data_IF_599868765893
#
_entry.id   IF_599868765893
#
_cell.length_a   1.000
_cell.length_b   1.000
_cell.length_c   1.000
_cell.angle_alpha   90.00
_cell.angle_beta   90.00
_cell.angle_gamma   90.00
#
_symmetry.space_group_name_H-M   'P 1'
#
loop_
_entity.id
_entity.type
_entity.pdbx_description
1 polymer ?
#
# COMPACT_ATOMS: atom_id res chain seq x y z
N UNK A 1 2.42 2.67 13.40
CA UNK A 1 2.38 2.93 14.46
C UNK A 1 3.05 4.51 14.73
N UNK A 2 4.04 4.63 14.24
CA UNK A 2 4.89 6.16 14.23
C UNK A 2 4.00 7.50 14.11
N UNK A 3 3.57 6.81 12.88
CA UNK A 3 2.38 8.85 12.73
C UNK A 3 1.42 8.64 13.47
N UNK A 4 0.57 7.23 14.21
CA UNK A 4 -0.68 7.48 15.40
C UNK A 4 0.48 8.20 17.02
N UNK A 5 1.73 7.54 16.65
CA UNK A 5 2.25 8.18 17.89
C UNK A 5 2.95 9.56 17.68
N UNK A 6 2.41 10.61 16.78
CA UNK A 6 2.62 11.94 16.38
C UNK A 6 3.88 12.30 15.17
N UNK A 7 4.57 11.25 14.81
CA UNK A 7 5.21 11.49 13.84
C UNK A 7 5.04 12.13 12.90
N UNK A 8 5.49 13.15 12.09
CA UNK A 8 4.73 13.43 10.97
C UNK A 8 5.34 12.61 10.20
N UNK A 9 4.87 12.10 8.68
CA UNK A 9 4.92 11.34 7.92
C UNK A 9 6.31 11.59 7.20
N UNK A 10 6.70 12.35 7.09
CA UNK A 10 8.23 13.44 6.27
C UNK A 10 9.39 12.66 7.22
N UNK A 11 9.46 12.35 8.48
CA UNK A 11 10.27 11.76 9.17
C UNK A 11 9.81 10.20 10.11
N UNK A 12 9.42 10.13 9.65
CA UNK A 12 8.74 8.18 9.91
C UNK A 12 9.97 7.50 9.45
N UNK A 13 10.89 7.28 8.45
CA UNK A 13 11.90 6.74 8.04
C UNK A 13 13.21 6.67 9.00
N UNK A 14 13.34 8.44 9.17
CA UNK A 14 14.35 8.82 10.18
C UNK A 14 14.42 8.43 11.26
N UNK A 15 13.15 8.32 12.00
CA UNK A 15 13.02 7.97 13.56
C UNK A 15 13.10 6.52 13.13
N UNK A 16 12.51 5.40 12.64
CA UNK A 16 12.58 4.32 12.27
C UNK A 16 13.82 3.40 11.83
N UNK A 17 14.99 4.69 11.51
CA UNK A 17 16.25 3.72 11.50
C UNK A 17 16.97 4.01 12.62
N UNK A 18 17.05 4.52 14.18
CA UNK A 18 17.20 4.50 14.98
C UNK A 18 16.52 3.18 16.03
N UNK A 19 17.37 2.48 17.09
CA UNK A 19 16.59 1.77 17.91
C UNK A 19 15.35 2.40 18.62
N UNK A 20 16.03 3.53 19.18
CA UNK A 20 14.79 3.69 20.15
C UNK A 20 13.62 4.11 19.45
N UNK A 21 13.58 4.91 17.84
CA UNK A 21 12.24 5.15 17.39
C UNK A 21 11.51 3.20 16.71
N UNK A 22 12.35 2.41 16.45
CA UNK A 22 12.03 1.16 16.24
C UNK A 22 11.06 1.08 17.92
N UNK A 23 11.80 0.95 18.95
CA UNK A 23 11.26 0.66 20.41
C UNK A 23 10.06 1.14 20.53
N UNK A 24 9.81 3.07 20.09
CA UNK A 24 8.44 3.81 20.09
C UNK A 24 7.60 3.20 19.47
N UNK A 25 7.72 2.64 18.07
CA UNK A 25 6.83 2.16 17.10
C UNK A 25 6.11 0.59 17.71
N UNK A 26 6.82 -0.14 18.36
CA UNK A 26 6.51 -1.45 18.83
C UNK A 26 5.47 -1.04 20.25
N UNK A 27 6.29 -0.04 21.14
CA UNK A 27 5.34 0.06 22.14
C UNK A 27 4.59 0.74 21.61
N UNK A 28 3.82 1.49 20.70
CA UNK A 28 2.71 1.75 20.03
C UNK A 28 2.12 0.78 19.63
N UNK A 29 2.45 -0.18 19.09
CA UNK A 29 1.43 -1.13 18.47
C UNK A 29 1.59 -2.21 20.00
N UNK A 30 1.80 -2.55 20.99
CA UNK A 30 1.63 -3.10 22.34
C UNK A 30 0.07 -2.25 22.71
N UNK A 31 0.00 -1.09 22.68
CA UNK A 31 -1.66 -0.54 22.93
C UNK A 31 -2.82 -1.23 22.82
N UNK A 32 -2.52 -1.89 20.82
CA UNK A 32 -3.58 -2.39 20.49
C UNK A 32 -3.36 -3.54 20.06
N UNK A 33 -2.15 -4.63 20.20
CA UNK A 33 -2.11 -5.83 20.05
C UNK A 33 -3.12 -6.92 20.85
N UNK A 34 -3.52 -7.05 21.62
CA UNK A 34 -4.56 -8.00 21.98
C UNK A 34 -5.88 -7.52 21.36
N UNK A 35 -6.29 -6.45 20.42
CA UNK A 35 -7.22 -6.17 20.21
C UNK A 35 -7.01 -6.57 18.13
N UNK A 36 -6.03 -6.93 17.82
CA UNK A 36 -5.97 -7.29 16.58
C UNK A 36 -6.18 -8.75 15.70
N UNK A 37 -6.57 -8.76 14.67
CA UNK A 37 -6.66 -10.12 14.02
C UNK A 37 -6.05 -9.99 13.15
N UNK A 38 -4.40 -10.82 13.07
CA UNK A 38 -3.48 -10.49 12.23
C UNK A 38 -3.82 -11.22 10.66
N UNK A 39 -3.54 -10.64 9.74
CA UNK A 39 -4.19 -11.42 8.65
C UNK A 39 -2.29 -11.50 7.48
N UNK A 40 -2.42 -11.95 6.57
CA UNK A 40 -1.28 -12.78 6.01
C UNK A 40 -1.23 -13.00 4.11
N UNK A 41 -2.43 -12.92 4.05
CA UNK A 41 -3.10 -12.63 2.96
C UNK A 41 -3.81 -12.06 2.90
N UNK A 42 -3.61 -11.09 1.19
CA UNK A 42 -4.39 -9.92 0.97
C UNK A 42 -6.08 -9.74 0.54
N UNK A 43 -6.20 -11.06 0.18
CA UNK A 43 -7.70 -11.53 0.54
C UNK A 43 -8.62 -11.68 1.75
N UNK A 44 -7.53 -11.91 2.94
CA UNK A 44 -8.61 -12.19 3.93
C UNK A 44 -9.34 -10.49 4.79
N UNK A 45 -8.48 -9.41 4.94
CA UNK A 45 -9.20 -8.40 4.67
C UNK A 45 -10.18 -7.97 4.75
N UNK A 46 -10.90 -8.06 2.93
CA UNK A 46 -12.01 -7.84 2.86
C UNK A 46 -13.02 -8.53 3.18
N UNK A 47 -12.96 -10.27 3.84
CA UNK A 47 -13.83 -11.72 4.17
C UNK A 47 -14.19 -11.28 5.72
N UNK A 48 -12.93 -10.91 6.77
CA UNK A 48 -12.86 -9.77 8.10
C UNK A 48 -14.04 -9.13 8.30
N UNK A 49 -13.97 -8.13 7.03
CA UNK A 49 -15.23 -6.78 6.97
C UNK A 49 -16.29 -7.53 7.01
N UNK A 50 -16.38 -8.79 6.25
CA UNK A 50 -17.53 -8.88 5.57
C UNK A 50 -18.35 -9.82 6.49
N UNK A 51 -17.68 -11.02 7.20
CA UNK A 51 -17.87 -11.50 8.05
C UNK A 51 -18.65 -10.84 9.73
N UNK A 52 -17.94 -9.55 9.89
CA UNK A 52 -17.93 -8.60 10.95
C UNK A 52 -17.26 -9.10 12.33
N UNK A 53 -16.21 -9.43 11.49
CA UNK A 53 -14.90 -10.25 13.00
C UNK A 53 -14.06 -8.95 12.82
N UNK A 54 -13.81 -8.12 12.50
CA UNK A 54 -13.43 -6.81 12.56
C UNK A 54 -14.36 -5.70 12.03
N UNK A 55 -13.90 -4.49 12.76
CA UNK A 55 -14.60 -3.36 12.10
C UNK A 55 -13.96 -2.50 11.33
N UNK A 56 -12.79 -2.89 11.35
CA UNK A 56 -11.55 -1.92 10.70
C UNK A 56 -10.46 -2.88 10.50
N UNK A 57 -9.34 -2.61 8.70
CA UNK A 57 -8.39 -3.44 8.50
C UNK A 57 -7.73 -2.77 7.68
N UNK A 58 -6.42 -2.44 8.00
CA UNK A 58 -5.65 -2.52 6.96
C UNK A 58 -5.75 -3.02 5.76
N UNK A 59 -5.82 -2.36 4.55
CA UNK A 59 -5.64 -3.24 3.18
C UNK A 59 -5.46 -2.95 2.17
N UNK A 60 -4.91 -3.33 0.71
CA UNK A 60 -4.87 -2.94 -0.23
C UNK A 60 -5.35 -2.77 -0.73
N UNK A 61 -5.94 -1.53 -1.24
CA UNK A 61 -7.49 -0.42 -1.74
C UNK A 61 -7.87 -1.35 -2.91
N UNK A 62 -7.28 -1.71 -3.96
CA UNK A 62 -7.92 -2.66 -5.05
C UNK A 62 -8.67 -3.86 -4.38
N UNK A 63 -8.29 -4.12 -3.77
CA UNK A 63 -9.10 -5.52 -2.75
C UNK A 63 -10.25 -4.79 -2.28
N UNK A 64 -10.56 -3.76 -1.46
CA UNK A 64 -11.62 -3.25 -0.58
C UNK A 64 -12.18 -2.47 -1.82
N UNK A 65 -11.83 -1.60 -2.73
CA UNK A 65 -12.98 -1.37 -3.90
C UNK A 65 -13.37 -2.02 -4.64
N UNK A 66 -12.40 -3.23 -5.18
CA UNK A 66 -13.17 -4.47 -5.93
C UNK A 66 -14.73 -4.71 -4.99
N UNK A 67 -14.63 -5.23 -3.92
CA UNK A 67 -15.80 -5.66 -2.24
C UNK A 67 -16.93 -4.63 -2.95
N UNK A 68 -16.76 -3.41 -2.65
CA UNK A 68 -17.50 -2.60 -2.75
C UNK A 68 -18.45 -2.35 -4.42
N UNK A 69 -17.40 -2.75 -5.58
CA UNK A 69 -17.94 -2.16 -6.74
C UNK A 69 -18.84 -3.05 -7.36
N UNK A 70 -18.03 -4.25 -7.02
CA UNK A 70 -18.28 -5.99 -7.62
C UNK A 70 -19.24 -6.32 -6.69
N UNK A 71 -19.12 -6.73 -5.19
CA UNK A 71 -19.50 -7.65 -4.21
C UNK A 71 -20.90 -6.89 -3.88
N UNK A 72 -20.97 -5.69 -3.82
CA UNK A 72 -22.20 -4.47 -2.86
C UNK A 72 -21.56 -3.97 -1.53
N UNK A 73 -20.32 -4.60 -0.66
CA UNK A 73 -19.77 -4.79 0.25
C UNK A 73 -20.03 -3.32 0.77
N UNK A 74 -21.09 -3.23 2.19
CA UNK A 74 -20.93 -1.96 2.73
C UNK A 74 -19.60 -1.38 3.76
N UNK A 75 -18.47 -1.10 2.84
CA UNK A 75 -17.21 -0.55 3.04
C UNK A 75 -17.00 0.60 2.56
N UNK A 76 -16.32 1.47 3.58
CA UNK A 76 -16.04 2.82 3.18
C UNK A 76 -14.15 2.74 3.10
N UNK A 77 -13.45 2.88 2.22
CA UNK A 77 -11.99 3.62 2.45
C UNK A 77 -11.68 4.77 3.21
N UNK A 78 -10.78 4.98 4.56
CA UNK A 78 -10.34 5.96 4.80
C UNK A 78 -8.98 6.01 4.55
N UNK A 79 -8.75 7.24 3.51
CA UNK A 79 -7.24 7.75 3.13
C UNK A 79 -6.49 8.44 3.72
N UNK A 80 -6.90 9.28 4.84
CA UNK A 80 -5.90 9.92 5.92
C UNK A 80 -5.05 8.88 6.50
N UNK A 81 -3.73 9.01 6.15
CA UNK A 81 -2.65 8.76 6.54
C UNK A 81 -2.22 7.51 5.97
N UNK A 82 -2.27 6.95 4.39
CA UNK A 82 -2.39 5.61 3.73
C UNK A 82 -1.23 5.71 3.61
N UNK A 83 -0.58 4.63 3.44
CA UNK A 83 0.96 4.43 2.78
C UNK A 83 0.51 3.95 1.13
N UNK A 84 1.59 4.75 0.80
CA UNK A 84 1.61 4.73 -0.77
C UNK A 84 2.62 3.71 -1.22
N UNK A 85 2.54 2.38 -1.85
CA UNK A 85 3.99 1.53 -1.79
C UNK A 85 3.36 1.65 -4.06
N UNK A 86 4.61 1.68 -4.33
CA UNK A 86 5.07 1.15 -5.88
C UNK A 86 5.40 -0.07 -6.10
N UNK A 87 4.58 -0.49 -7.02
CA UNK A 87 4.74 -1.83 -7.53
C UNK A 87 5.92 -1.33 -9.26
N UNK A 88 6.94 -2.33 -8.69
CA UNK A 88 8.16 -2.27 -10.16
C UNK A 88 7.74 -3.43 -10.74
N UNK A 89 8.24 -3.19 -11.88
CA UNK A 89 8.25 -4.43 -12.87
C UNK A 89 9.90 -4.53 -13.21
N UNK A 90 10.41 -5.23 -12.92
CA UNK A 90 11.46 -5.75 -13.25
C UNK A 90 12.13 -6.79 -14.10
N UNK A 91 13.36 -7.04 -15.11
CA UNK A 91 13.40 -7.49 -15.90
C UNK A 91 14.72 -8.52 -15.37
N UNK A 92 14.43 -9.66 -15.11
CA UNK A 92 15.84 -10.46 -14.42
C UNK A 92 17.34 -10.51 -15.20
N UNK A 93 18.09 -10.53 -14.55
CA UNK A 93 19.76 -10.84 -15.38
C UNK A 93 19.37 -12.38 -16.13
N UNK A 94 19.72 -12.59 -17.56
CA UNK A 94 19.09 -13.72 -18.28
C UNK A 94 17.61 -14.47 -18.68
N UNK A 95 16.85 -12.92 -18.56
CA UNK A 95 15.64 -12.93 -19.28
C UNK A 95 15.90 -13.70 -20.23
N UNK A 96 14.82 -14.51 -21.14
CA UNK A 96 15.46 -15.25 -22.98
C UNK A 96 15.13 -14.23 -24.00
N UNK A 97 13.96 -13.24 -23.64
CA UNK A 97 13.73 -12.22 -24.49
C UNK A 97 13.14 -10.77 -24.09
N UNK A 98 15.05 -10.19 -23.23
CA UNK A 98 14.70 -8.84 -23.06
C UNK A 98 14.42 -7.62 -23.62
N UNK A 99 14.70 -7.54 -24.90
CA UNK A 99 14.48 -6.39 -25.95
C UNK A 99 12.76 -6.92 -25.95
N UNK A 100 11.99 -7.96 -25.89
CA UNK A 100 10.46 -8.04 -26.24
C UNK A 100 10.10 -7.36 -24.80
N UNK A 101 10.84 -7.69 -23.75
CA UNK A 101 10.10 -7.32 -22.07
C UNK A 101 10.01 -5.73 -22.43
N UNK A 102 11.64 -5.10 -22.62
CA UNK A 102 12.19 -3.71 -23.09
C UNK A 102 10.91 -3.09 -24.03
N UNK A 103 10.55 -3.79 -25.14
CA UNK A 103 8.85 -3.29 -25.86
C UNK A 103 7.79 -3.11 -25.08
N UNK A 104 7.57 -3.93 -24.28
CA UNK A 104 6.74 -4.05 -23.61
C UNK A 104 6.26 -3.03 -22.46
N UNK A 105 7.21 -3.04 -21.43
CA UNK A 105 7.67 -1.95 -20.81
C UNK A 105 7.24 -0.61 -20.97
N UNK A 106 8.04 -0.23 -22.44
CA UNK A 106 7.71 1.08 -23.21
C UNK A 106 6.50 1.59 -23.78
N UNK A 107 5.72 0.20 -24.08
CA UNK A 107 4.11 0.23 -24.11
C UNK A 107 3.24 0.42 -23.24
N UNK A 108 3.43 -0.75 -22.38
CA UNK A 108 2.31 -0.07 -21.09
C UNK A 108 3.10 1.08 -20.41
N UNK A 109 3.91 1.64 -20.16
CA UNK A 109 4.17 3.34 -19.96
C UNK A 109 3.88 4.20 -20.97
N UNK A 110 2.90 4.29 -22.03
CA UNK A 110 2.37 5.23 -22.45
C UNK A 110 1.12 5.92 -21.63
N UNK A 111 1.32 7.06 -21.50
CA UNK A 111 -0.12 7.58 -20.77
C UNK A 111 -1.18 6.74 -20.61
N UNK A 112 -1.37 6.43 -22.12
CA UNK A 112 -3.61 6.43 -22.58
C UNK A 112 -3.39 4.59 -21.60
N UNK A 113 -2.36 4.08 -22.05
CA UNK A 113 -2.20 2.69 -21.68
C UNK A 113 -2.12 2.65 -20.19
N UNK A 114 -0.91 3.13 -19.38
CA UNK A 114 -0.84 3.44 -18.16
C UNK A 114 -2.28 3.12 -17.08
N UNK A 115 -3.08 4.35 -17.62
CA UNK A 115 -4.42 5.02 -17.52
C UNK A 115 -5.52 3.77 -17.32
N UNK A 116 -5.30 2.88 -18.47
CA UNK A 116 -5.98 1.60 -18.03
C UNK A 116 -6.17 1.37 -17.19
N UNK A 117 -5.43 0.71 -16.79
CA UNK A 117 -5.16 -0.18 -15.37
C UNK A 117 -6.09 0.33 -14.55
N UNK A 118 -6.61 1.21 -14.28
CA UNK A 118 -7.51 1.79 -13.19
C UNK A 118 -8.62 1.55 -13.49
N UNK A 119 -8.97 0.75 -14.69
CA UNK A 119 -10.77 0.27 -15.10
C UNK A 119 -10.55 -0.90 -14.54
N UNK A 120 -9.21 -2.03 -14.33
CA UNK A 120 -9.50 -3.15 -13.80
C UNK A 120 -9.24 -3.50 -12.54
N UNK A 121 -8.05 -2.45 -12.03
CA UNK A 121 -7.76 -2.19 -10.67
C UNK A 121 -7.53 -0.83 -10.24
N UNK A 122 -8.35 -0.11 -9.31
CA UNK A 122 -8.36 0.94 -8.92
C UNK A 122 -6.52 1.41 -8.17
N UNK A 123 -5.67 1.25 -8.96
CA UNK A 123 -4.42 1.66 -8.61
C UNK A 123 -4.34 2.80 -9.44
N UNK A 124 -3.73 3.28 -8.68
CA UNK A 124 -3.06 4.20 -9.54
C UNK A 124 -2.16 4.76 -10.37
N UNK A 125 -2.24 5.32 -11.89
CA UNK A 125 -0.93 5.35 -12.74
C UNK A 125 0.36 5.85 -12.51
N UNK A 126 1.51 5.71 -12.63
CA UNK A 126 2.43 5.99 -12.17
C UNK A 126 3.13 7.57 -12.43
N UNK A 127 2.22 7.68 -13.79
CA UNK A 127 2.57 8.61 -14.82
C UNK A 127 1.78 9.84 -14.60
N UNK A 128 2.28 11.03 -14.12
CA UNK A 128 1.48 12.45 -14.20
C UNK A 128 0.47 12.58 -15.16
N UNK A 129 0.60 12.21 -16.28
CA UNK A 129 0.00 12.86 -17.61
C UNK A 129 -0.87 11.82 -18.16
N UNK A 130 -0.80 10.60 -17.44
CA UNK A 130 -2.04 9.28 -17.51
C UNK A 130 -3.26 9.94 -16.59
N UNK A 131 -3.17 10.55 -15.56
CA UNK A 131 -4.34 11.19 -14.87
C UNK A 131 -5.63 11.70 -16.23
N UNK A 132 -5.57 12.20 -16.82
CA UNK A 132 -6.22 12.99 -18.06
C UNK A 132 -6.74 11.67 -19.05
N UNK A 133 -6.58 10.70 -18.85
CA UNK A 133 -6.63 9.02 -19.13
C UNK A 133 -7.61 8.25 -19.08
N UNK A 134 -7.44 8.85 -17.40
CA UNK A 134 -8.29 8.03 -16.42
C UNK A 134 -9.98 8.67 -16.87
N UNK A 135 -10.66 7.06 -16.83
CA UNK A 135 -12.24 7.62 -16.66
C UNK A 135 -12.66 8.27 -15.28
N UNK A 136 -13.44 9.33 -15.80
CA UNK A 136 -14.02 10.27 -14.86
C UNK A 136 -14.60 9.85 -13.36
N UNK A 137 -14.98 8.68 -13.48
CA UNK A 137 -15.67 7.66 -12.31
C UNK A 137 -14.58 7.08 -11.90
N UNK A 138 -13.45 6.56 -12.22
CA UNK A 138 -12.43 6.01 -11.72
C UNK A 138 -11.76 6.80 -10.52
N UNK A 139 -11.23 8.07 -11.16
CA UNK A 139 -10.30 9.06 -10.49
C UNK A 139 -10.72 9.24 -9.38
N UNK A 140 -11.65 9.91 -8.59
CA UNK A 140 -11.93 9.69 -7.14
C UNK A 140 -12.20 8.12 -5.98
N UNK A 141 -11.58 7.11 -7.10
CA UNK A 141 -11.06 5.86 -6.05
C UNK A 141 -9.94 5.22 -5.72
N UNK A 142 -8.73 5.81 -6.66
CA UNK A 142 -7.69 5.98 -6.77
C UNK A 142 -6.68 6.15 -5.78
N UNK A 143 -5.73 6.18 -5.01
CA UNK A 143 -5.15 6.37 -3.93
C UNK A 143 -4.16 7.26 -4.14
N UNK A 144 -3.91 7.81 -5.44
CA UNK A 144 -3.14 8.85 -5.86
C UNK A 144 -4.54 10.19 -6.35
N UNK A 145 -5.58 10.23 -5.92
CA UNK A 145 -6.47 11.11 -6.18
C UNK A 145 -6.05 12.28 -5.68
N UNK A 146 -6.52 13.56 -6.00
CA UNK A 146 -5.81 15.11 -5.10
C UNK A 146 -6.86 14.84 -3.57
N UNK A 147 -7.42 14.75 -3.73
CA UNK A 147 -8.62 14.64 -2.19
C UNK A 147 -7.69 13.34 -1.58
N UNK A 148 -6.81 12.60 -1.75
CA UNK A 148 -6.35 11.40 -0.85
C UNK A 148 -4.89 11.71 -0.22
N UNK A 149 -4.09 12.54 -1.25
CA UNK A 149 -2.54 13.32 -1.44
C UNK A 149 -2.57 14.12 -0.14
N UNK A 150 -3.37 14.55 1.08
CA UNK A 150 -3.27 15.13 1.81
C UNK A 150 -2.72 14.84 3.03
N UNK A 151 -2.53 13.83 3.62
CA UNK A 151 -1.53 12.99 4.57
C UNK A 151 -1.35 11.69 4.04
N UNK A 152 -0.07 11.41 3.85
CA UNK A 152 0.33 10.17 3.34
C UNK A 152 1.89 9.93 3.60
N UNK A 153 1.69 8.42 3.32
CA UNK A 153 3.26 8.09 3.88
C UNK A 153 4.29 6.94 2.44
N UNK A 154 5.16 7.90 1.23
CA UNK A 154 5.32 6.84 0.35
C UNK A 154 6.36 5.86 1.28
N UNK A 155 5.84 4.70 1.07
CA UNK A 155 6.95 3.49 1.39
C UNK A 155 8.36 3.61 0.82
N UNK A 156 9.20 3.64 1.31
CA UNK A 156 10.53 4.11 1.32
C UNK A 156 11.68 2.98 1.01
N UNK A 157 11.44 2.48 -0.19
CA UNK A 157 12.47 1.29 -1.04
C UNK A 157 14.01 1.25 -0.59
N UNK A 158 14.72 1.91 -0.29
CA UNK A 158 15.56 2.17 0.17
C UNK A 158 16.09 1.74 2.07
N UNK A 159 15.45 2.32 2.62
CA UNK A 159 14.86 1.92 4.11
C UNK A 159 14.59 0.53 4.26
N UNK A 160 13.89 0.01 3.33
CA UNK A 160 13.12 -1.38 3.44
C UNK A 160 13.79 -2.47 3.21
N UNK A 161 15.17 -1.81 2.17
CA UNK A 161 16.23 -2.58 1.71
C UNK A 161 17.10 -2.65 2.81
N UNK A 162 17.82 -2.27 3.45
CA UNK A 162 18.71 -1.39 4.60
C UNK A 162 18.20 -2.71 6.09
N UNK A 163 17.20 -2.32 6.15
CA UNK A 163 16.45 -2.39 7.66
C UNK A 163 15.19 -3.58 7.60
N UNK A 164 15.05 -3.62 6.44
CA UNK A 164 13.69 -4.46 6.47
C UNK A 164 13.77 -5.93 7.19
N UNK A 165 14.73 -6.56 6.80
CA UNK A 165 15.05 -7.98 7.34
C UNK A 165 15.12 -7.93 8.91
N UNK A 166 16.03 -7.18 9.34
CA UNK A 166 15.91 -7.14 11.23
C UNK A 166 14.64 -6.61 11.38
N UNK A 167 14.06 -5.62 10.90
CA UNK A 167 12.50 -5.33 11.82
C UNK A 167 11.28 -6.79 11.35
N UNK A 168 11.48 -7.31 10.32
CA UNK A 168 10.28 -8.26 10.27
C UNK A 168 11.00 -9.74 11.37
N UNK A 169 12.38 -9.74 11.25
CA UNK A 169 12.84 -10.46 12.72
C UNK A 169 12.13 -9.93 13.84
N UNK A 170 12.14 -8.71 14.18
CA UNK A 170 11.64 -8.68 15.39
C UNK A 170 10.04 -8.45 15.87
N UNK A 171 9.68 -7.80 14.16
CA UNK A 171 8.21 -7.92 14.05
C UNK A 171 7.57 -9.47 14.52
N UNK A 172 7.91 -10.55 13.79
CA UNK A 172 7.58 -11.61 14.14
C UNK A 172 7.80 -12.77 15.43
N UNK A 173 9.06 -12.01 16.16
CA UNK A 173 9.69 -12.18 17.66
C UNK A 173 8.60 -11.36 18.75
N UNK A 174 8.26 -10.32 18.35
CA UNK A 174 7.31 -9.69 19.08
C UNK A 174 5.87 -10.14 18.88
N UNK A 175 5.58 -10.25 17.72
CA UNK A 175 4.19 -10.85 17.92
C UNK A 175 3.91 -12.58 18.27
N UNK A 176 4.93 -13.30 18.52
CA UNK A 176 5.35 -14.49 19.17
C UNK A 176 5.09 -14.51 20.92
N UNK A 177 5.29 -12.87 21.45
CA UNK A 177 5.02 -12.64 22.76
C UNK A 177 3.74 -12.63 23.10
#
# INVERSE_FOLDING_TARGET
ALMADGVAPADVYEVLATPEGVDRAFKKLDTIKQDIVWWDAGAQPPQLLASKEVVMTTAWNGRIQNAIDKDGAPFKIVWNNQILEYDMIAIPKGAKNPELAYKYLAYISQPEINAKLASYITYGPVRIDAASFVAPDALPKLPNAPDHMTAYLVADTEFWGDYGEDLVKRFNAWLAQ
#
